data_IF_022425007011
#
_entry.id   IF_022425007011
#
_cell.length_a   1.000
_cell.length_b   1.000
_cell.length_c   1.000
_cell.angle_alpha   90.00
_cell.angle_beta   90.00
_cell.angle_gamma   90.00
#
_symmetry.space_group_name_H-M   'P 1'
#
loop_
_entity.id
_entity.type
_entity.pdbx_description
1 polymer ?
#
# COMPACT_ATOMS: atom_id res chain seq x y z
N UNK A 1 -31.18 3.83 -51.77
CA UNK A 1 -32.50 5.04 -51.03
C UNK A 1 -32.06 4.37 -49.82
N UNK A 2 -31.87 5.19 -48.75
CA UNK A 2 -31.09 5.37 -47.00
C UNK A 2 -32.74 5.19 -46.12
N UNK A 3 -32.34 4.43 -45.31
CA UNK A 3 -32.90 4.29 -44.51
C UNK A 3 -31.66 4.56 -43.00
N UNK A 4 -31.65 6.16 -42.54
CA UNK A 4 -30.51 5.55 -41.35
C UNK A 4 -31.30 5.13 -40.35
N UNK A 5 -30.39 4.85 -39.31
CA UNK A 5 -30.57 4.49 -37.97
C UNK A 5 -30.77 5.65 -37.43
N UNK A 6 -32.18 5.79 -36.38
CA UNK A 6 -32.79 6.85 -36.10
C UNK A 6 -33.49 6.92 -34.07
N UNK A 7 -32.14 6.43 -33.66
CA UNK A 7 -32.42 5.85 -32.34
C UNK A 7 -31.35 6.53 -31.02
N UNK A 8 -29.50 7.24 -31.84
CA UNK A 8 -29.05 7.69 -31.28
C UNK A 8 -29.16 9.47 -31.24
N UNK A 9 -30.35 10.24 -31.46
CA UNK A 9 -30.16 11.69 -31.65
C UNK A 9 -30.86 12.28 -30.12
N UNK A 10 -31.27 12.06 -29.00
CA UNK A 10 -31.84 12.11 -27.80
C UNK A 10 -31.07 11.96 -26.60
N UNK A 11 -30.04 12.28 -26.47
CA UNK A 11 -29.21 12.48 -25.37
C UNK A 11 -28.25 13.39 -26.10
N UNK A 12 -28.11 14.52 -26.10
CA UNK A 12 -27.45 15.55 -25.94
C UNK A 12 -26.40 15.52 -24.51
N UNK A 13 -25.46 14.76 -24.21
CA UNK A 13 -24.06 14.97 -23.69
C UNK A 13 -23.29 14.36 -24.68
N UNK A 14 -23.02 15.77 -24.88
CA UNK A 14 -21.29 16.00 -25.24
C UNK A 14 -20.87 16.64 -24.04
N UNK A 15 -20.36 15.67 -23.38
CA UNK A 15 -19.13 15.88 -22.41
C UNK A 15 -17.85 14.99 -22.68
N UNK A 16 -16.46 16.33 -23.21
CA UNK A 16 -15.72 16.47 -23.98
C UNK A 16 -14.76 15.54 -22.29
N UNK A 17 -15.15 15.02 -21.82
CA UNK A 17 -13.90 14.74 -20.42
C UNK A 17 -13.12 13.02 -20.82
N UNK A 18 -13.23 12.46 -22.13
CA UNK A 18 -12.46 11.49 -22.05
C UNK A 18 -11.11 11.85 -22.54
N UNK A 19 -10.45 12.90 -22.53
CA UNK A 19 -8.97 13.29 -22.64
C UNK A 19 -8.62 13.89 -21.17
N UNK A 20 -8.70 13.62 -20.36
CA UNK A 20 -7.96 13.89 -18.78
C UNK A 20 -7.45 12.09 -17.98
N UNK A 21 -7.50 10.77 -18.89
CA UNK A 21 -7.12 10.12 -18.51
C UNK A 21 -5.48 9.06 -19.36
N UNK A 22 -4.62 10.14 -19.28
CA UNK A 22 -3.26 9.92 -19.16
C UNK A 22 -2.80 9.96 -18.16
N UNK A 23 -2.91 8.47 -17.34
CA UNK A 23 -2.33 8.26 -16.63
C UNK A 23 -1.12 8.67 -16.02
N UNK A 24 -0.84 9.42 -15.20
CA UNK A 24 0.51 10.39 -15.07
C UNK A 24 1.58 8.63 -15.08
N UNK A 25 2.53 8.29 -15.42
CA UNK A 25 2.97 7.10 -15.65
C UNK A 25 4.36 7.45 -14.80
N UNK A 26 3.96 6.55 -13.64
CA UNK A 26 5.08 6.35 -12.56
C UNK A 26 6.30 6.25 -13.19
N UNK A 27 7.21 7.07 -13.27
CA UNK A 27 8.61 6.83 -13.80
C UNK A 27 9.34 6.08 -12.59
N UNK A 28 9.39 4.41 -12.22
CA UNK A 28 9.83 4.24 -11.73
C UNK A 28 11.12 3.97 -11.49
N UNK A 29 12.04 4.08 -13.10
CA UNK A 29 13.23 4.34 -12.94
C UNK A 29 14.13 5.36 -12.57
N UNK A 30 13.42 6.66 -12.30
CA UNK A 30 13.80 7.78 -12.18
C UNK A 30 13.54 7.76 -10.46
N UNK A 31 12.66 7.16 -9.79
CA UNK A 31 12.46 7.36 -8.43
C UNK A 31 13.47 6.29 -7.73
N UNK A 32 13.50 5.07 -8.24
CA UNK A 32 15.02 3.98 -8.42
C UNK A 32 16.40 5.00 -8.26
N UNK A 33 16.38 5.62 -9.50
CA UNK A 33 17.77 6.53 -9.47
C UNK A 33 18.11 7.77 -8.23
N UNK A 34 16.89 8.47 -7.86
CA UNK A 34 17.38 8.84 -7.38
C UNK A 34 17.39 8.79 -5.41
N UNK A 35 16.60 7.27 -5.10
CA UNK A 35 16.79 6.48 -4.06
C UNK A 35 17.99 5.99 -4.12
N UNK A 36 18.63 5.44 -5.29
CA UNK A 36 19.53 5.06 -4.84
C UNK A 36 20.96 6.28 -4.64
N UNK A 37 20.78 7.49 -5.19
CA UNK A 37 21.69 8.52 -4.94
C UNK A 37 21.39 9.21 -3.49
N UNK A 38 20.50 8.54 -2.73
CA UNK A 38 20.28 9.37 -1.45
C UNK A 38 19.19 10.33 -1.11
N UNK A 39 18.45 10.53 -2.64
CA UNK A 39 17.46 11.82 -2.37
C UNK A 39 16.24 11.39 -1.24
N UNK A 40 15.56 11.56 -0.90
CA UNK A 40 14.25 11.65 -0.44
C UNK A 40 13.27 11.40 -1.71
N UNK A 41 11.94 11.21 -1.61
CA UNK A 41 11.00 11.18 -2.19
C UNK A 41 9.81 12.00 -1.53
N UNK A 42 8.76 12.39 -2.38
CA UNK A 42 7.63 13.26 -2.10
C UNK A 42 6.53 12.48 -1.80
N UNK A 43 5.75 12.79 -0.63
CA UNK A 43 4.33 12.44 -0.83
C UNK A 43 3.97 11.94 -1.59
N UNK A 44 4.02 12.62 -2.89
CA UNK A 44 3.14 12.38 -3.88
C UNK A 44 3.87 10.68 -5.05
N UNK A 45 4.72 11.31 -4.87
CA UNK A 45 6.07 9.92 -5.61
C UNK A 45 5.66 8.69 -4.75
N UNK A 46 5.68 8.91 -3.71
CA UNK A 46 5.37 7.54 -2.71
C UNK A 46 4.06 7.25 -2.86
N UNK A 47 2.76 7.80 -2.91
CA UNK A 47 1.21 7.62 -3.21
C UNK A 47 1.27 7.04 -4.86
N UNK A 48 1.83 7.65 -5.55
CA UNK A 48 1.96 7.15 -6.58
C UNK A 48 2.57 5.90 -7.16
N UNK A 49 3.78 5.69 -6.82
CA UNK A 49 4.58 4.51 -6.53
C UNK A 49 3.55 3.28 -5.88
N UNK A 50 2.89 3.29 -4.76
CA UNK A 50 2.03 2.13 -4.11
C UNK A 50 1.00 1.88 -4.70
N UNK A 51 0.30 2.99 -5.32
CA UNK A 51 -0.88 2.75 -6.03
C UNK A 51 -0.99 2.38 -7.01
N UNK A 52 0.47 2.22 -7.93
CA UNK A 52 0.81 1.36 -9.13
C UNK A 52 1.04 -0.01 -9.37
N UNK A 53 1.72 -0.08 -7.61
CA UNK A 53 2.19 -1.68 -7.32
C UNK A 53 0.76 -2.29 -7.08
N UNK A 54 0.43 -1.90 -6.32
CA UNK A 54 -0.83 -2.79 -5.49
C UNK A 54 -1.98 -2.68 -6.76
N UNK A 55 -1.90 -2.04 -7.75
CA UNK A 55 -2.53 -1.98 -8.75
C UNK A 55 -2.07 -2.75 -9.73
N UNK A 56 -0.96 -3.86 -9.98
CA UNK A 56 -0.41 -4.52 -10.57
C UNK A 56 0.25 -3.94 -12.18
N UNK A 57 0.80 -2.73 -12.14
CA UNK A 57 1.20 -1.62 -12.97
C UNK A 57 2.45 -1.74 -12.72
N UNK A 58 3.62 -2.24 -11.80
CA UNK A 58 4.92 -2.29 -11.50
C UNK A 58 5.15 -3.46 -11.79
N UNK A 59 5.86 -3.90 -12.75
CA UNK A 59 6.51 -5.83 -12.26
C UNK A 59 7.79 -5.43 -11.22
N UNK A 60 7.36 -6.64 -10.51
CA UNK A 60 8.18 -6.99 -9.41
C UNK A 60 9.63 -6.28 -9.09
N UNK A 61 10.43 -6.63 -10.63
CA UNK A 61 11.91 -6.06 -10.70
C UNK A 61 11.90 -5.62 -10.46
N UNK A 62 11.01 -3.85 -11.05
CA UNK A 62 11.46 -2.73 -10.57
C UNK A 62 11.21 -2.12 -9.21
N UNK A 63 10.10 -3.13 -8.14
CA UNK A 63 10.48 -3.44 -7.24
C UNK A 63 11.40 -3.47 -6.45
N UNK A 64 11.87 -4.63 -6.76
CA UNK A 64 13.03 -5.57 -5.79
C UNK A 64 14.26 -4.09 -6.33
N UNK A 65 14.47 -3.74 -7.11
CA UNK A 65 15.64 -3.30 -7.71
C UNK A 65 15.49 -1.66 -6.56
N UNK A 66 14.29 -1.11 -6.20
CA UNK A 66 13.98 -0.17 -5.44
C UNK A 66 14.18 -0.11 -3.67
N UNK A 67 14.01 -1.54 -3.78
CA UNK A 67 13.85 -2.24 -2.36
C UNK A 67 15.42 -1.64 -1.80
N UNK A 68 16.17 -2.81 -2.97
CA UNK A 68 17.67 -2.60 -2.50
C UNK A 68 17.99 -1.57 -2.63
N UNK A 69 17.28 0.20 -2.78
CA UNK A 69 18.18 1.23 -3.36
C UNK A 69 17.52 1.55 -1.69
N UNK A 70 16.25 1.80 -1.34
CA UNK A 70 16.17 1.61 0.05
C UNK A 70 16.90 1.41 1.12
N UNK A 71 17.50 -0.30 0.77
CA UNK A 71 18.10 -1.01 2.06
C UNK A 71 19.58 -0.24 1.81
N UNK A 72 20.42 -0.23 1.25
CA UNK A 72 21.45 1.00 1.07
C UNK A 72 21.23 2.33 1.83
N UNK A 73 20.50 3.07 0.95
CA UNK A 73 20.08 4.45 1.37
C UNK A 73 19.40 4.76 2.75
N UNK A 74 18.68 3.61 3.18
CA UNK A 74 17.51 4.00 4.42
C UNK A 74 16.16 5.10 3.52
N UNK A 75 15.39 5.25 4.95
CA UNK A 75 14.49 5.89 4.72
C UNK A 75 14.57 7.03 5.79
N UNK A 76 14.22 8.45 5.62
CA UNK A 76 13.88 9.42 5.96
C UNK A 76 12.96 8.94 6.93
N UNK A 77 12.68 9.63 8.19
CA UNK A 77 11.19 9.54 9.61
C UNK A 77 10.03 9.81 8.47
N UNK A 78 10.32 11.33 7.89
CA UNK A 78 9.02 11.31 7.15
C UNK A 78 8.56 10.33 5.75
N UNK A 79 9.70 9.85 5.11
CA UNK A 79 9.33 8.74 3.92
C UNK A 79 8.96 7.88 4.94
N UNK A 80 9.55 6.93 5.83
CA UNK A 80 9.04 5.57 6.93
C UNK A 80 7.56 6.47 7.33
N UNK A 81 7.20 7.38 7.74
CA UNK A 81 5.92 7.73 8.05
C UNK A 81 4.78 7.63 7.04
N UNK A 82 5.18 7.83 5.74
CA UNK A 82 4.63 8.30 4.93
C UNK A 82 4.00 7.19 3.86
N UNK A 83 5.34 6.33 4.12
CA UNK A 83 5.21 4.99 3.69
C UNK A 83 4.08 3.44 3.87
N UNK A 84 4.74 4.09 5.58
CA UNK A 84 3.51 3.24 6.52
C UNK A 84 1.83 3.44 6.24
N UNK A 85 1.95 4.32 6.30
CA UNK A 85 0.28 5.33 6.30
C UNK A 85 -0.19 4.89 4.86
N UNK A 86 0.31 5.02 3.55
CA UNK A 86 -0.07 4.55 2.16
C UNK A 86 0.10 3.08 2.24
N UNK A 87 0.88 1.93 2.63
CA UNK A 87 0.64 0.40 2.79
C UNK A 87 -0.44 -0.13 3.39
N UNK A 88 -0.48 0.94 5.14
CA UNK A 88 -2.16 0.90 5.70
C UNK A 88 -3.23 0.89 4.70
N UNK A 89 -3.21 1.89 4.32
CA UNK A 89 -4.23 2.13 3.24
C UNK A 89 -4.88 1.63 2.11
N UNK A 90 -3.52 0.97 1.54
CA UNK A 90 -3.43 0.64 -0.07
C UNK A 90 -4.85 -1.14 0.12
N UNK A 91 -4.75 -1.47 1.35
CA UNK A 91 -6.07 -2.48 1.82
C UNK A 91 -7.14 -2.09 2.70
N UNK A 92 -8.08 -3.25 3.04
CA UNK A 92 -9.19 -3.73 3.80
C UNK A 92 -8.31 -2.93 5.18
N UNK A 93 -9.09 -2.70 6.12
CA UNK A 93 -8.97 -1.72 7.17
C UNK A 93 -10.05 -2.43 8.02
N UNK A 94 -10.02 -3.69 9.07
CA UNK A 94 -10.23 -3.95 10.05
C UNK A 94 -10.48 -2.58 11.45
N UNK A 95 -12.17 -3.02 11.45
CA UNK A 95 -12.82 -2.16 12.55
C UNK A 95 -13.34 -2.76 13.90
N UNK A 96 -13.11 -2.75 14.85
CA UNK A 96 -13.81 -3.13 15.97
C UNK A 96 -14.88 -2.34 16.48
N UNK A 97 -15.81 -1.71 16.40
CA UNK A 97 -16.19 -0.27 16.90
C UNK A 97 -17.18 -1.43 18.18
N UNK A 98 -18.00 -2.34 18.02
CA UNK A 98 -18.07 -3.06 19.09
C UNK A 98 -18.04 -4.04 20.01
N UNK A 99 -16.43 -3.97 20.35
CA UNK A 99 -15.52 -4.24 21.68
C UNK A 99 -15.79 -3.35 22.59
N UNK A 100 -15.85 -3.63 23.84
CA UNK A 100 -16.20 -2.71 25.26
C UNK A 100 -14.64 -3.13 25.82
N UNK A 101 -13.73 -4.01 25.19
CA UNK A 101 -12.46 -4.48 25.82
C UNK A 101 -11.34 -3.67 24.99
N UNK A 102 -9.79 -3.25 25.48
CA UNK A 102 -9.01 -2.94 24.65
C UNK A 102 -8.26 -3.81 23.75
N UNK A 103 -8.01 -3.14 22.36
CA UNK A 103 -7.57 -3.78 21.23
C UNK A 103 -6.14 -3.93 21.34
N UNK A 104 -5.43 -4.97 21.97
CA UNK A 104 -4.07 -5.12 21.12
C UNK A 104 -3.02 -5.84 20.93
N UNK A 105 -2.09 -5.50 20.35
CA UNK A 105 -1.15 -6.42 18.90
C UNK A 105 0.22 -6.14 19.91
N UNK A 106 0.91 -7.25 19.51
CA UNK A 106 2.82 -7.40 20.40
C UNK A 106 2.94 -8.44 18.74
N UNK A 107 4.03 -6.64 17.99
CA UNK A 107 4.92 -7.41 17.08
C UNK A 107 6.24 -7.86 18.00
N UNK A 108 6.57 -8.79 17.05
CA UNK A 108 8.31 -9.23 16.89
C UNK A 108 9.01 -8.72 15.54
N UNK A 109 9.78 -8.09 15.67
CA UNK A 109 10.73 -7.94 14.25
C UNK A 109 11.36 -9.23 14.05
N UNK A 110 11.12 -10.24 14.83
CA UNK A 110 11.81 -11.64 14.55
C UNK A 110 12.69 -11.66 15.51
N UNK A 111 13.04 -13.50 15.09
CA UNK A 111 14.30 -14.17 15.84
C UNK A 111 14.62 -15.57 16.10
N UNK A 112 15.36 -16.35 16.03
CA UNK A 112 15.68 -17.40 15.98
C UNK A 112 14.88 -18.33 17.00
N UNK A 113 13.39 -18.54 16.66
CA UNK A 113 12.69 -19.64 17.80
C UNK A 113 11.67 -18.81 18.65
N UNK A 114 11.39 -17.83 18.43
CA UNK A 114 10.45 -16.53 18.75
C UNK A 114 9.30 -17.24 18.69
N UNK A 115 8.64 -17.74 19.92
CA UNK A 115 7.16 -18.58 19.96
C UNK A 115 6.41 -17.49 20.88
N UNK A 116 7.24 -16.43 21.13
CA UNK A 116 6.51 -15.79 22.00
C UNK A 116 4.80 -15.49 22.40
N UNK A 117 5.08 -14.90 20.80
CA UNK A 117 3.40 -14.82 20.48
C UNK A 117 2.15 -15.58 20.02
N UNK A 118 2.49 -16.95 20.29
CA UNK A 118 1.57 -17.96 19.98
C UNK A 118 1.40 -18.41 21.74
N UNK A 119 1.99 -18.07 22.72
CA UNK A 119 1.57 -17.99 24.37
C UNK A 119 0.89 -16.65 24.45
N UNK A 120 1.65 -15.53 24.19
CA UNK A 120 1.25 -14.37 24.68
C UNK A 120 -0.21 -13.72 24.16
N UNK A 121 -0.69 -14.64 22.77
CA UNK A 121 -1.84 -14.02 22.23
C UNK A 121 -3.23 -14.59 23.07
N UNK A 122 -2.73 -15.92 23.66
CA UNK A 122 -4.14 -16.53 24.24
C UNK A 122 -4.41 -15.95 25.91
N UNK A 123 -3.11 -16.14 25.90
CA UNK A 123 -2.65 -15.41 27.34
C UNK A 123 -3.21 -13.88 27.95
N UNK A 124 -3.38 -13.22 26.96
CA UNK A 124 -3.65 -12.11 26.96
C UNK A 124 -5.29 -11.73 26.55
N UNK A 125 -5.96 -12.97 25.71
CA UNK A 125 -7.21 -12.96 25.57
C UNK A 125 -7.95 -14.01 27.04
N UNK A 126 -7.22 -14.32 27.30
CA UNK A 126 -7.34 -14.94 29.08
C UNK A 126 -8.22 -14.25 30.29
N UNK A 127 -7.06 -12.91 29.81
CA UNK A 127 -7.81 -11.80 30.72
C UNK A 127 -8.12 -10.45 30.38
N UNK A 128 -9.33 -11.21 29.25
CA UNK A 128 -10.13 -9.63 28.60
C UNK A 128 -9.77 -9.00 28.13
N UNK A 129 -8.71 -9.18 27.10
CA UNK A 129 -8.02 -8.25 26.25
C UNK A 129 -8.24 -8.74 24.74
N UNK A 130 -8.64 -8.06 23.76
CA UNK A 130 -8.79 -8.46 22.36
C UNK A 130 -7.90 -8.13 21.77
N UNK A 131 -7.00 -9.43 20.85
CA UNK A 131 -5.88 -9.75 20.35
C UNK A 131 -6.39 -10.34 18.83
N UNK A 132 -6.44 -9.15 18.23
CA UNK A 132 -6.85 -9.24 16.79
C UNK A 132 -5.25 -9.20 15.73
N UNK A 133 -4.09 -10.13 16.31
CA UNK A 133 -2.95 -9.99 15.82
C UNK A 133 -2.85 -10.80 14.39
N UNK A 134 -2.51 -9.48 13.40
CA UNK A 134 -1.78 -9.75 12.01
C UNK A 134 -0.22 -10.49 12.07
N UNK A 135 0.28 -11.57 11.63
CA UNK A 135 1.28 -11.98 12.06
C UNK A 135 1.66 -12.68 10.23
N UNK A 136 3.29 -12.33 9.99
CA UNK A 136 3.96 -12.63 8.92
C UNK A 136 4.43 -14.34 8.76
N UNK A 137 4.88 -14.32 7.62
CA UNK A 137 6.11 -16.02 7.66
C UNK A 137 7.40 -15.03 7.98
N UNK A 138 8.15 -16.19 7.79
CA UNK A 138 9.32 -16.12 7.99
C UNK A 138 10.60 -15.26 6.75
N UNK A 139 10.97 -13.82 7.71
CA UNK A 139 11.64 -12.93 6.69
C UNK A 139 13.06 -13.46 7.56
N UNK A 140 13.49 -13.79 5.69
CA UNK A 140 15.16 -14.00 5.89
C UNK A 140 15.89 -14.77 6.94
#
# INVERSE_FOLDING_TARGET
MARGDRSERRLGITNSNRQNKEATRVQVPALIERKRNGEALSVDEWGELISAYTGGRIPDYQMAAFLMAIWFRGLTEGELLTLTALMRDSGDQLRFPDLSVPVIDKHSTGGVGDKTSLILAPMAASCGIAVPMISGRGLG
#
